data_IF_750444363396
#
_entry.id   IF_750444363396
#
_cell.length_a   1.000
_cell.length_b   1.000
_cell.length_c   1.000
_cell.angle_alpha   90.00
_cell.angle_beta   90.00
_cell.angle_gamma   90.00
#
_symmetry.space_group_name_H-M   'P 1'
#
loop_
_entity.id
_entity.type
_entity.pdbx_description
1 polymer ?
#
# COMPACT_ATOMS: atom_id res chain seq x y z
N UNK A 1 13.25 0.23 8.65
CA UNK A 1 14.31 -0.46 8.49
C UNK A 1 15.00 -0.97 9.88
N UNK A 2 15.07 -2.36 8.90
CA UNK A 2 14.99 -3.46 10.14
C UNK A 2 13.91 -4.82 9.90
N UNK A 3 13.69 -5.20 8.68
CA UNK A 3 12.98 -6.29 8.94
C UNK A 3 12.90 -7.91 8.99
N UNK A 4 13.47 -7.95 10.49
CA UNK A 4 14.19 -9.07 10.70
C UNK A 4 13.56 -9.51 12.21
N UNK A 5 13.16 -10.47 12.27
CA UNK A 5 12.90 -11.07 13.92
C UNK A 5 14.45 -11.97 14.42
N UNK A 6 14.18 -11.53 15.83
CA UNK A 6 15.31 -12.25 16.30
C UNK A 6 14.84 -13.19 17.04
N UNK A 7 15.38 -14.52 17.28
CA UNK A 7 15.40 -15.63 18.20
C UNK A 7 16.43 -15.23 19.69
N UNK A 8 16.24 -14.87 20.83
CA UNK A 8 16.91 -14.88 21.93
C UNK A 8 16.57 -16.85 22.56
N UNK A 9 17.70 -17.07 22.62
CA UNK A 9 18.18 -18.65 22.95
C UNK A 9 18.96 -18.50 24.25
N UNK A 10 18.57 -18.86 25.49
CA UNK A 10 19.76 -18.92 26.69
C UNK A 10 19.78 -20.32 27.46
N UNK A 11 20.96 -20.48 27.39
CA UNK A 11 21.75 -21.78 27.29
C UNK A 11 22.82 -21.29 28.62
N UNK A 12 22.81 -22.41 29.70
CA UNK A 12 23.84 -22.41 31.02
C UNK A 12 24.17 -20.76 31.49
N UNK A 13 23.28 -19.77 31.28
CA UNK A 13 23.24 -18.07 31.91
C UNK A 13 23.69 -17.70 30.62
N UNK A 14 24.24 -17.72 29.23
CA UNK A 14 24.48 -16.75 28.77
C UNK A 14 23.51 -17.19 27.29
N UNK A 15 23.43 -15.37 26.91
CA UNK A 15 21.89 -15.63 25.87
C UNK A 15 23.15 -15.03 24.59
N UNK A 16 21.98 -15.95 23.62
CA UNK A 16 22.52 -15.85 22.16
C UNK A 16 21.24 -15.43 21.47
N UNK A 17 21.50 -14.33 20.24
CA UNK A 17 20.93 -13.81 19.69
C UNK A 17 21.20 -14.44 17.98
N UNK A 18 20.00 -14.88 17.56
CA UNK A 18 20.38 -15.40 15.93
C UNK A 18 19.15 -14.65 15.18
N UNK A 19 19.22 -14.15 13.75
CA UNK A 19 18.05 -13.58 13.43
C UNK A 19 17.45 -14.97 12.66
N UNK A 20 16.07 -14.70 12.40
CA UNK A 20 15.39 -15.68 12.15
C UNK A 20 15.23 -15.74 10.42
N UNK A 21 15.10 -14.95 9.86
CA UNK A 21 15.59 -14.56 8.45
C UNK A 21 15.20 -13.14 7.92
N UNK A 22 16.10 -12.83 6.98
CA UNK A 22 15.82 -11.44 6.43
C UNK A 22 14.13 -11.45 6.17
N UNK A 23 14.23 -9.63 5.14
CA UNK A 23 12.80 -9.60 4.99
C UNK A 23 11.45 -9.97 5.31
N UNK A 24 11.29 -10.58 6.98
CA UNK A 24 10.61 -10.98 7.88
C UNK A 24 10.25 -12.35 7.23
N UNK A 25 10.84 -12.77 6.36
CA UNK A 25 10.23 -14.38 5.91
C UNK A 25 10.26 -15.28 6.63
N UNK A 26 10.84 -15.11 8.08
CA UNK A 26 10.11 -16.23 9.49
C UNK A 26 9.87 -15.13 10.80
N UNK A 27 9.31 -15.75 11.41
CA UNK A 27 9.14 -14.87 12.29
C UNK A 27 9.33 -15.48 13.53
N UNK A 28 9.76 -14.76 15.04
CA UNK A 28 10.12 -14.98 16.25
C UNK A 28 8.81 -15.43 16.67
N UNK A 29 8.42 -16.84 17.36
CA UNK A 29 6.87 -17.39 17.92
C UNK A 29 7.71 -17.57 19.27
N UNK A 30 7.23 -17.18 20.37
CA UNK A 30 7.68 -17.66 21.91
C UNK A 30 6.67 -18.37 22.39
N UNK A 31 6.62 -19.38 23.28
CA UNK A 31 5.77 -20.23 23.68
C UNK A 31 6.03 -20.49 25.14
N UNK A 32 5.27 -20.77 26.46
CA UNK A 32 5.39 -20.97 27.57
C UNK A 32 5.14 -22.40 28.11
N UNK A 33 5.83 -23.41 28.21
CA UNK A 33 5.41 -24.86 28.87
C UNK A 33 5.76 -24.95 30.14
N UNK A 34 5.27 -25.00 31.12
CA UNK A 34 5.26 -25.31 32.52
C UNK A 34 6.24 -23.97 33.17
N UNK A 35 6.45 -23.01 32.36
CA UNK A 35 7.18 -22.03 32.81
C UNK A 35 8.16 -21.78 32.34
N UNK A 36 8.42 -22.78 31.50
CA UNK A 36 9.99 -22.48 30.67
C UNK A 36 8.99 -21.62 29.33
N UNK A 37 10.12 -20.62 29.52
CA UNK A 37 9.62 -20.14 27.95
C UNK A 37 10.70 -20.44 27.04
N UNK A 38 10.05 -20.94 25.54
CA UNK A 38 10.72 -21.52 24.69
C UNK A 38 10.67 -20.32 23.09
N UNK A 39 11.38 -20.11 22.60
CA UNK A 39 11.42 -19.37 21.00
C UNK A 39 12.10 -20.29 19.87
N UNK A 40 10.91 -20.24 18.82
CA UNK A 40 11.15 -20.71 17.64
C UNK A 40 10.82 -19.87 16.65
N UNK A 41 11.89 -20.06 15.54
CA UNK A 41 11.74 -18.75 13.98
C UNK A 41 10.86 -19.89 13.16
N UNK A 42 9.93 -19.84 12.99
CA UNK A 42 8.74 -20.00 11.81
C UNK A 42 7.96 -19.17 11.15
N UNK A 43 7.94 -19.96 9.94
CA UNK A 43 7.52 -19.30 8.76
C UNK A 43 6.52 -18.50 8.47
N UNK A 44 6.57 -16.95 7.92
CA UNK A 44 6.03 -16.10 7.50
C UNK A 44 4.37 -16.54 6.92
N UNK A 45 3.69 -17.01 6.69
CA UNK A 45 2.67 -17.01 5.87
C UNK A 45 2.16 -15.71 5.10
N UNK A 46 2.30 -14.98 5.14
CA UNK A 46 1.72 -13.30 5.04
C UNK A 46 1.10 -13.45 3.56
N UNK A 47 1.42 -14.19 2.71
CA UNK A 47 0.94 -14.01 1.35
C UNK A 47 -0.25 -14.78 1.53
N UNK A 48 -0.59 -15.83 2.24
CA UNK A 48 -1.80 -16.53 2.04
C UNK A 48 -2.57 -15.85 2.93
N UNK A 49 -2.35 -14.76 3.18
CA UNK A 49 -3.79 -13.56 4.15
C UNK A 49 -4.04 -12.91 2.71
N UNK A 50 -3.79 -13.09 1.72
CA UNK A 50 -4.10 -11.94 0.38
C UNK A 50 -5.00 -13.22 -0.30
N UNK A 51 -5.33 -14.43 0.11
CA UNK A 51 -5.86 -15.41 -0.52
C UNK A 51 -7.10 -15.78 0.23
N UNK A 52 -7.55 -15.51 1.33
CA UNK A 52 -8.67 -15.88 2.66
C UNK A 52 -9.39 -14.60 1.44
N UNK A 53 -10.99 -15.12 1.39
CA UNK A 53 -12.08 -14.30 0.79
C UNK A 53 -13.25 -13.73 1.80
N UNK A 54 -12.85 -14.47 2.80
CA UNK A 54 -13.59 -14.45 4.06
C UNK A 54 -13.01 -13.87 5.48
N UNK A 55 -14.19 -13.11 6.05
CA UNK A 55 -13.30 -12.78 7.60
C UNK A 55 -13.16 -14.12 8.38
N UNK A 56 -14.47 -15.06 8.71
CA UNK A 56 -13.68 -16.50 8.94
C UNK A 56 -12.51 -16.99 8.80
N UNK A 57 -11.93 -17.14 7.59
CA UNK A 57 -10.90 -18.05 7.10
C UNK A 57 -9.47 -17.03 7.47
N UNK A 58 -9.81 -15.59 7.30
CA UNK A 58 -8.69 -14.51 7.62
C UNK A 58 -8.22 -14.56 9.38
N UNK A 59 -9.46 -15.03 9.93
CA UNK A 59 -9.16 -14.72 11.46
C UNK A 59 -8.60 -15.95 12.18
N UNK A 60 -8.72 -17.44 11.41
CA UNK A 60 -8.34 -18.71 12.01
C UNK A 60 -6.13 -18.21 11.97
N UNK A 61 -6.36 -18.05 13.00
CA UNK A 61 -5.06 -17.81 13.92
C UNK A 61 -4.24 -18.86 13.87
N UNK A 62 -4.92 -19.95 14.01
CA UNK A 62 -3.33 -21.56 13.86
C UNK A 62 -3.27 -21.38 13.03
N UNK A 63 -3.47 -21.16 11.73
CA UNK A 63 -2.94 -21.45 10.59
C UNK A 63 -1.85 -20.28 10.04
N UNK A 64 -2.22 -19.01 10.18
CA UNK A 64 -1.84 -17.65 10.01
C UNK A 64 -1.95 -16.78 10.29
N UNK A 65 -1.28 -15.83 10.39
CA UNK A 65 -1.41 -14.90 11.37
C UNK A 65 -1.65 -13.52 10.95
N UNK A 66 -3.12 -13.32 10.34
CA UNK A 66 -3.70 -12.47 9.55
C UNK A 66 -5.11 -11.67 10.12
N UNK A 67 -5.28 -10.62 9.93
CA UNK A 67 -6.38 -9.62 10.33
C UNK A 67 -7.45 -9.05 9.03
N UNK A 68 -8.63 -9.39 9.60
CA UNK A 68 -9.84 -8.15 8.86
C UNK A 68 -9.78 -6.95 9.18
N UNK A 69 -10.06 -6.54 7.97
CA UNK A 69 -10.12 -4.62 8.30
C UNK A 69 -11.19 -4.42 7.09
N UNK A 70 -12.39 -3.88 7.81
CA UNK A 70 -13.54 -3.71 7.10
C UNK A 70 -13.67 -2.28 5.99
N UNK A 71 -13.77 -2.55 4.91
CA UNK A 71 -13.54 -1.83 3.61
C UNK A 71 -14.36 -2.44 2.64
N UNK A 72 -14.39 -1.30 1.31
CA UNK A 72 -15.16 -1.76 -0.20
C UNK A 72 -14.60 -2.26 -1.08
N UNK A 73 -12.73 -2.33 -0.58
CA UNK A 73 -11.94 -2.99 -1.50
C UNK A 73 -11.29 -3.79 -1.12
N UNK A 74 -11.40 -5.23 -2.04
CA UNK A 74 -10.13 -6.20 -1.66
C UNK A 74 -8.66 -6.12 -2.30
N UNK A 75 -7.91 -6.95 -1.62
CA UNK A 75 -6.44 -7.37 -1.85
C UNK A 75 -6.04 -8.17 -2.89
N UNK A 76 -5.42 -8.10 -3.83
CA UNK A 76 -4.83 -9.49 -4.11
C UNK A 76 -6.18 -10.36 -4.73
N UNK A 77 -6.34 -11.52 -4.87
CA UNK A 77 -7.05 -12.49 -5.55
C UNK A 77 -8.78 -12.56 -4.42
N UNK A 78 -9.08 -11.44 -3.27
CA UNK A 78 -10.19 -11.39 -2.68
C UNK A 78 -11.44 -10.85 -2.94
N UNK A 79 -12.69 -10.94 -2.89
CA UNK A 79 -13.50 -10.22 -3.70
C UNK A 79 -14.66 -10.30 -2.24
N UNK A 80 -14.87 -8.52 -2.34
CA UNK A 80 -15.69 -8.11 -1.51
C UNK A 80 -17.42 -8.01 -2.06
N UNK A 81 -17.90 -8.58 -0.67
CA UNK A 81 -19.34 -8.99 -1.13
C UNK A 81 -19.98 -9.81 0.23
N UNK A 82 -21.33 -9.25 0.29
CA UNK A 82 -22.33 -9.71 1.37
C UNK A 82 -21.77 -9.94 2.68
N UNK A 83 -22.71 -9.34 3.70
CA UNK A 83 -22.43 -9.65 4.85
C UNK A 83 -21.30 -7.92 5.62
N UNK A 84 -19.98 -7.89 5.80
CA UNK A 84 -19.30 -7.23 5.95
C UNK A 84 -18.28 -7.01 4.73
N UNK A 85 -18.38 -6.30 4.14
CA UNK A 85 -17.26 -5.74 3.23
C UNK A 85 -15.89 -5.18 3.61
N UNK A 86 -14.69 -6.33 3.26
CA UNK A 86 -13.30 -6.16 4.17
C UNK A 86 -12.51 -6.85 2.85
N UNK A 87 -11.04 -6.68 3.99
CA UNK A 87 -9.86 -7.21 3.07
C UNK A 87 -9.02 -7.76 4.48
N UNK A 88 -8.60 -9.10 4.31
CA UNK A 88 -7.43 -9.58 4.95
C UNK A 88 -6.10 -9.26 4.53
N UNK A 89 -5.80 -9.24 5.46
CA UNK A 89 -4.08 -8.09 5.95
C UNK A 89 -3.42 -9.37 6.73
N UNK A 90 -1.95 -9.49 6.47
CA UNK A 90 -1.04 -10.51 7.92
C UNK A 90 -0.31 -9.02 9.06
N UNK A 91 -0.66 -9.91 9.92
CA UNK A 91 -0.31 -8.66 10.70
C UNK A 91 0.83 -8.85 11.03
N UNK A 92 1.77 -9.87 10.54
CA UNK A 92 3.19 -9.67 10.30
C UNK A 92 3.42 -9.23 8.98
N UNK A 93 3.75 -8.36 8.74
CA UNK A 93 3.62 -7.76 7.10
C UNK A 93 5.08 -8.15 5.98
N UNK A 94 5.69 -8.69 4.56
CA UNK A 94 6.46 -9.14 4.63
C UNK A 94 7.28 -7.46 4.62
N UNK A 95 9.00 -7.71 4.91
CA UNK A 95 9.86 -6.96 4.28
C UNK A 95 10.15 -6.98 2.69
N UNK A 96 11.04 -5.94 2.39
CA UNK A 96 11.68 -6.50 1.42
C UNK A 96 13.10 -5.19 1.56
N UNK A 97 14.18 -5.73 0.68
CA UNK A 97 15.45 -4.98 0.46
C UNK A 97 15.02 -3.71 -0.52
N UNK A 98 14.80 -2.63 0.21
CA UNK A 98 14.60 -1.47 -0.79
C UNK A 98 15.98 -0.76 -1.14
N UNK A 99 17.01 -0.95 -1.04
CA UNK A 99 18.59 -1.01 -1.26
C UNK A 99 19.10 -1.90 -1.86
N UNK A 100 18.95 -2.84 -2.18
CA UNK A 100 19.24 -3.95 -3.41
C UNK A 100 18.81 -3.78 -4.98
N UNK A 101 17.90 -2.65 -4.92
CA UNK A 101 18.45 -2.41 -6.52
C UNK A 101 17.33 -3.36 -7.35
N UNK A 102 17.11 -4.63 -7.14
CA UNK A 102 16.72 -5.95 -7.81
C UNK A 102 15.23 -6.78 -6.67
N UNK A 103 15.28 -5.75 -5.56
CA UNK A 103 14.19 -5.74 -4.66
C UNK A 103 12.81 -6.60 -5.29
N UNK A 104 11.70 -7.62 -4.20
CA UNK A 104 10.17 -7.76 -4.87
C UNK A 104 9.35 -6.90 -4.06
N UNK A 105 9.82 -5.77 -4.12
CA UNK A 105 9.13 -4.14 -3.57
C UNK A 105 8.19 -4.27 -3.99
N UNK A 106 7.78 -3.81 -5.46
CA UNK A 106 7.13 -3.77 -6.31
C UNK A 106 5.59 -5.10 -6.41
N UNK A 107 6.27 -6.08 -6.83
CA UNK A 107 5.24 -7.41 -6.78
C UNK A 107 4.97 -7.97 -5.49
N UNK A 108 5.40 -6.95 -4.34
CA UNK A 108 4.83 -7.16 -3.01
C UNK A 108 3.71 -5.56 -2.61
N UNK A 109 4.03 -4.73 -2.91
CA UNK A 109 3.60 -3.49 -3.07
C UNK A 109 2.16 -3.53 -3.92
N UNK A 110 1.99 -3.99 -5.04
CA UNK A 110 0.95 -4.50 -6.25
C UNK A 110 -0.30 -5.20 -5.48
N UNK A 111 0.04 -5.91 -3.98
CA UNK A 111 -0.99 -6.49 -3.86
C UNK A 111 -1.92 -5.17 -3.04
N UNK A 112 -1.41 -4.54 -2.74
CA UNK A 112 -1.96 -3.26 -2.12
C UNK A 112 -2.80 -1.89 -3.06
N UNK A 113 -2.00 -2.46 -4.08
CA UNK A 113 -2.61 -1.76 -5.68
C UNK A 113 -4.00 -1.56 -5.99
N UNK A 114 -4.59 -0.67 -6.12
CA UNK A 114 -6.28 -1.29 -6.47
C UNK A 114 -6.25 0.32 -7.69
N UNK A 115 -6.91 0.33 -8.69
CA UNK A 115 -7.93 0.80 -9.77
C UNK A 115 -9.32 0.68 -9.25
N UNK A 116 -9.83 2.58 -9.47
CA UNK A 116 -10.89 2.91 -9.19
C UNK A 116 -11.68 3.38 -10.56
N UNK A 117 -12.68 2.87 -11.27
CA UNK A 117 -12.99 2.97 -12.44
C UNK A 117 -14.20 4.21 -12.34
N UNK A 118 -14.05 5.41 -13.36
CA UNK A 118 -14.84 6.03 -12.97
C UNK A 118 -15.67 6.68 -14.38
N UNK A 119 -17.16 6.63 -14.37
CA UNK A 119 -17.40 7.19 -16.08
C UNK A 119 -17.72 8.65 -16.12
N UNK A 120 -17.32 8.86 -17.72
CA UNK A 120 -17.42 9.66 -18.21
C UNK A 120 -18.25 10.10 -19.89
N UNK A 121 -19.13 10.80 -19.06
CA UNK A 121 -20.22 10.97 -20.19
C UNK A 121 -19.73 11.94 -21.87
N UNK A 122 -20.44 11.72 -22.64
CA UNK A 122 -19.70 12.88 -23.89
C UNK A 122 -21.18 13.47 -23.87
N UNK A 123 -21.61 14.57 -23.67
CA UNK A 123 -22.39 15.61 -24.01
C UNK A 123 -22.54 15.71 -25.43
N UNK A 124 -24.25 16.29 -26.15
CA UNK A 124 -24.29 16.50 -27.57
C UNK A 124 -23.16 17.92 -28.35
N UNK A 125 -21.78 18.59 -27.81
CA UNK A 125 -21.14 18.95 -28.09
C UNK A 125 -19.80 18.85 -27.77
N UNK A 126 -19.79 17.22 -27.56
CA UNK A 126 -18.57 17.04 -27.32
C UNK A 126 -17.45 17.50 -26.28
N UNK A 127 -18.40 17.65 -25.55
CA UNK A 127 -17.47 18.17 -24.18
C UNK A 127 -18.17 16.90 -23.54
N UNK A 128 -16.52 16.40 -22.10
CA UNK A 128 -17.07 15.36 -21.49
C UNK A 128 -17.51 16.03 -19.92
N UNK A 129 -18.19 15.21 -19.56
CA UNK A 129 -19.21 15.54 -18.47
C UNK A 129 -18.71 13.89 -17.66
N UNK A 130 -18.25 14.02 -16.28
CA UNK A 130 -18.37 12.85 -15.67
C UNK A 130 -19.23 12.50 -15.30
N UNK A 131 -20.17 11.47 -14.98
CA UNK A 131 -21.55 10.70 -15.07
C UNK A 131 -21.06 10.76 -13.07
N UNK A 132 -22.07 11.04 -12.51
CA UNK A 132 -22.10 11.50 -10.48
C UNK A 132 -21.00 10.95 -9.97
N UNK A 133 -20.11 11.63 -9.21
CA UNK A 133 -19.20 11.32 -8.64
C UNK A 133 -18.50 9.66 -8.63
N UNK A 134 -17.51 9.20 -8.60
CA UNK A 134 -16.87 7.98 -8.43
C UNK A 134 -16.26 8.34 -7.19
N UNK A 135 -15.77 6.91 -6.59
CA UNK A 135 -15.31 6.92 -5.18
C UNK A 135 -13.64 7.34 -5.16
N UNK A 136 -13.14 7.48 -5.98
CA UNK A 136 -12.07 8.28 -6.04
C UNK A 136 -11.56 9.81 -6.80
N UNK A 137 -12.62 9.92 -7.22
CA UNK A 137 -12.62 11.55 -8.22
C UNK A 137 -14.33 12.32 -8.01
N UNK A 138 -13.36 13.71 -7.45
CA UNK A 138 -14.34 14.75 -7.36
C UNK A 138 -15.28 15.27 -8.66
N UNK A 139 -16.56 15.53 -8.55
CA UNK A 139 -16.95 15.82 -10.02
C UNK A 139 -18.58 16.12 -9.44
N UNK A 140 -19.37 16.32 -10.38
CA UNK A 140 -19.37 16.76 -11.85
C UNK A 140 -18.04 17.84 -12.72
N UNK A 141 -17.99 18.92 -11.33
CA UNK A 141 -17.86 20.31 -12.44
C UNK A 141 -16.12 20.25 -12.71
N UNK A 142 -15.77 20.71 -13.61
CA UNK A 142 -14.75 20.56 -14.29
C UNK A 142 -13.59 21.03 -13.90
N UNK A 143 -13.91 21.99 -12.97
CA UNK A 143 -12.87 23.30 -11.76
C UNK A 143 -12.59 22.01 -10.38
N UNK A 144 -13.29 20.87 -10.29
CA UNK A 144 -12.61 20.02 -9.37
C UNK A 144 -12.97 18.93 -9.41
N UNK A 145 -12.40 18.57 -10.63
CA UNK A 145 -12.16 17.37 -11.12
C UNK A 145 -10.31 16.69 -11.08
N UNK A 146 -10.59 16.54 -9.71
CA UNK A 146 -9.15 15.97 -8.95
C UNK A 146 -9.39 14.75 -8.33
N UNK A 147 -8.86 13.56 -7.82
CA UNK A 147 -8.31 12.78 -6.49
C UNK A 147 -8.87 13.26 -5.47
N UNK A 148 -9.98 12.26 -5.14
CA UNK A 148 -10.22 12.92 -3.57
C UNK A 148 -9.22 12.42 -2.62
N UNK A 149 -9.05 12.97 -1.49
CA UNK A 149 -7.84 13.45 -0.66
C UNK A 149 -8.47 11.93 0.20
N UNK A 150 -9.55 11.74 0.84
CA UNK A 150 -10.09 10.93 1.42
C UNK A 150 -9.77 9.68 1.23
N UNK A 151 -10.17 9.42 -0.21
CA UNK A 151 -9.90 7.54 -0.97
C UNK A 151 -8.71 7.62 -1.22
N UNK A 152 -7.83 8.39 -1.48
CA UNK A 152 -6.27 8.78 -1.51
C UNK A 152 -5.80 7.82 -0.21
N UNK A 153 -6.04 8.57 0.72
CA UNK A 153 -5.59 8.61 2.24
C UNK A 153 -6.24 6.95 2.66
N UNK A 154 -7.19 6.79 2.18
CA UNK A 154 -7.99 5.40 2.53
C UNK A 154 -6.90 4.32 2.09
N UNK A 155 -6.56 4.43 0.60
CA UNK A 155 -5.61 3.33 0.04
C UNK A 155 -4.29 3.58 0.61
N UNK A 156 -3.69 4.67 0.58
CA UNK A 156 -2.66 4.55 1.21
C UNK A 156 -2.54 3.95 2.65
N UNK A 157 -3.42 4.20 3.64
CA UNK A 157 -3.47 3.59 4.78
C UNK A 157 -2.96 2.06 4.43
N UNK A 158 -3.82 1.73 3.52
CA UNK A 158 -3.89 0.13 2.78
C UNK A 158 -3.01 -0.44 2.71
N UNK A 159 -2.04 0.83 1.82
CA UNK A 159 -0.61 0.25 0.84
C UNK A 159 0.13 0.08 2.49
N UNK A 160 0.56 0.99 3.35
CA UNK A 160 1.29 0.85 4.78
C UNK A 160 0.67 -0.44 5.36
N UNK A 161 0.09 -0.94 5.03
CA UNK A 161 -0.99 -2.44 5.82
C UNK A 161 -0.27 -3.43 5.60
N UNK A 162 0.19 -3.68 3.75
CA UNK A 162 1.20 -4.35 3.30
C UNK A 162 2.68 -4.33 3.70
N UNK A 163 3.30 -3.61 4.55
CA UNK A 163 4.75 -3.73 5.36
C UNK A 163 5.05 -2.55 5.08
N UNK A 164 6.53 -2.39 4.14
CA UNK A 164 6.97 -1.48 3.86
C UNK A 164 6.41 -0.41 2.35
N UNK A 165 5.16 -0.82 2.70
CA UNK A 165 4.74 0.10 1.26
C UNK A 165 4.69 0.95 1.70
N UNK A 166 4.16 2.37 -0.04
CA UNK A 166 3.36 3.41 0.60
C UNK A 166 4.60 4.46 1.05
N UNK A 167 4.14 6.01 0.75
CA UNK A 167 5.04 6.89 1.39
C UNK A 167 6.01 7.15 2.50
N UNK A 168 7.55 7.50 2.39
CA UNK A 168 8.34 7.02 3.47
C UNK A 168 8.23 8.66 4.18
N UNK A 169 8.39 8.71 5.32
CA UNK A 169 8.71 10.04 6.03
C UNK A 169 10.11 9.99 6.49
N UNK A 170 10.56 11.16 6.20
CA UNK A 170 11.82 11.79 6.65
C UNK A 170 12.47 11.54 7.97
N UNK A 171 13.69 11.83 9.17
CA UNK A 171 13.44 12.07 9.90
C UNK A 171 12.57 13.09 11.27
N UNK A 172 12.12 14.30 10.11
CA UNK A 172 11.55 15.09 10.36
C UNK A 172 9.74 14.36 10.55
N UNK A 173 9.65 13.47 10.21
CA UNK A 173 8.45 13.20 9.82
C UNK A 173 7.25 13.33 8.60
N UNK A 174 8.08 14.08 8.11
CA UNK A 174 7.48 15.01 6.40
C UNK A 174 7.86 13.60 5.55
N UNK A 175 6.73 13.59 5.12
CA UNK A 175 6.83 12.61 3.43
C UNK A 175 7.84 13.61 2.91
N UNK A 176 7.90 12.76 1.27
CA UNK A 176 9.16 13.44 0.22
C UNK A 176 8.19 13.45 -0.78
N UNK A 177 8.48 14.79 -1.33
CA UNK A 177 7.89 15.76 -2.73
C UNK A 177 7.73 14.80 -3.53
N UNK A 178 8.49 13.99 -3.71
CA UNK A 178 8.73 13.07 -5.06
C UNK A 178 7.65 11.89 -5.53
N UNK A 179 6.96 11.42 -3.64
CA UNK A 179 6.69 10.19 -3.80
C UNK A 179 4.74 10.34 -4.28
N UNK A 180 4.66 9.28 -4.77
CA UNK A 180 3.38 9.63 -5.84
C UNK A 180 2.47 8.72 -4.89
N UNK A 181 1.13 9.45 -4.49
CA UNK A 181 0.28 8.40 -3.75
C UNK A 181 -1.24 7.74 -4.84
N UNK A 182 -1.20 8.49 -5.24
CA UNK A 182 -2.27 7.94 -6.31
C UNK A 182 -2.51 8.81 -8.02
N UNK A 183 -2.92 7.98 -9.26
CA UNK A 183 -2.35 8.88 -10.40
C UNK A 183 -4.11 8.53 -11.28
N UNK A 184 -4.58 9.30 -11.61
CA UNK A 184 -5.83 9.43 -12.48
C UNK A 184 -5.08 9.57 -13.96
N UNK A 185 -5.21 8.36 -14.49
CA UNK A 185 -5.14 7.70 -16.07
C UNK A 185 -6.44 7.79 -17.00
N UNK A 186 -6.69 8.69 -18.05
CA UNK A 186 -7.49 8.77 -18.85
C UNK A 186 -7.57 7.70 -20.49
N UNK A 187 -8.55 7.68 -20.62
CA UNK A 187 -8.76 6.75 -21.91
C UNK A 187 -7.37 6.80 -22.69
N UNK A 188 -7.07 5.35 -23.08
CA UNK A 188 -5.63 5.48 -23.91
C UNK A 188 -4.77 5.71 -23.66
N UNK A 189 -4.42 5.73 -22.06
CA UNK A 189 -3.31 5.58 -21.30
C UNK A 189 -2.55 6.90 -20.77
N UNK A 190 -3.46 7.76 -21.28
CA UNK A 190 -2.78 8.74 -20.97
C UNK A 190 -2.71 9.28 -19.48
N UNK A 191 -1.81 9.82 -18.89
CA UNK A 191 -1.72 10.28 -17.75
C UNK A 191 -2.13 11.58 -17.23
N UNK A 192 -2.96 11.80 -16.28
CA UNK A 192 -3.61 12.94 -15.34
C UNK A 192 -3.23 13.37 -14.42
N UNK A 193 -4.05 13.66 -13.52
CA UNK A 193 -3.67 14.59 -12.45
C UNK A 193 -2.55 13.16 -11.37
N UNK A 194 -1.59 13.99 -10.62
CA UNK A 194 -0.95 13.49 -9.77
C UNK A 194 -1.31 13.78 -8.24
N UNK A 195 -1.35 12.79 -7.43
CA UNK A 195 -1.45 13.24 -6.36
C UNK A 195 -0.10 12.79 -5.48
N UNK A 196 0.28 13.97 -5.10
CA UNK A 196 1.75 13.61 -3.89
C UNK A 196 1.62 13.35 -2.96
N UNK A 197 2.07 12.33 -2.23
CA UNK A 197 2.42 12.35 -0.31
C UNK A 197 2.59 13.39 0.33
N UNK A 198 2.89 14.95 -0.09
CA UNK A 198 2.57 16.22 0.79
C UNK A 198 0.97 16.25 0.69
N UNK A 199 0.16 15.73 -0.36
CA UNK A 199 -1.21 16.02 -0.95
C UNK A 199 -1.23 16.96 -1.73
N UNK A 200 -0.49 17.66 -2.30
CA UNK A 200 -0.01 18.53 -3.55
C UNK A 200 -1.05 17.70 -4.92
N UNK A 201 -1.80 17.96 -5.51
CA UNK A 201 -2.08 17.61 -6.63
C UNK A 201 -1.60 18.81 -7.94
N UNK A 202 -0.87 17.86 -8.54
CA UNK A 202 -0.60 18.46 -9.95
C UNK A 202 -1.18 17.54 -10.84
N UNK A 203 -1.59 19.06 -11.40
CA UNK A 203 -2.48 19.03 -13.15
C UNK A 203 -1.96 18.64 -14.20
N UNK A 204 -1.86 17.55 -14.85
CA UNK A 204 -0.99 17.24 -16.44
C UNK A 204 -1.98 18.53 -16.90
N UNK A 205 -1.11 19.48 -17.68
CA UNK A 205 -2.18 20.13 -18.38
C UNK A 205 -2.64 19.68 -19.89
N UNK A 206 -4.17 19.74 -19.98
CA UNK A 206 -4.28 19.03 -21.21
C UNK A 206 -3.97 19.46 -22.12
N UNK A 207 -3.15 20.57 -22.73
CA UNK A 207 -2.83 21.78 -23.26
C UNK A 207 -1.59 22.06 -23.43
N UNK A 208 -0.57 21.45 -23.97
CA UNK A 208 0.43 21.83 -24.46
C UNK A 208 1.99 20.72 -23.53
N UNK A 209 2.31 20.18 -24.74
CA UNK A 209 3.98 19.78 -24.76
C UNK A 209 4.48 18.86 -23.35
N UNK A 210 4.05 17.81 -22.98
CA UNK A 210 4.98 17.25 -21.45
C UNK A 210 6.74 18.20 -21.61
N UNK A 211 6.60 19.19 -20.66
CA UNK A 211 8.30 19.05 -19.81
C UNK A 211 8.26 18.35 -19.07
N UNK A 212 8.29 17.44 -18.90
CA UNK A 212 9.00 16.21 -17.84
C UNK A 212 9.99 16.94 -17.41
N UNK A 213 9.73 17.58 -16.05
CA UNK A 213 11.09 18.00 -15.44
C UNK A 213 11.71 16.21 -14.73
N UNK A 214 13.07 16.63 -15.53
CA UNK A 214 13.72 15.39 -15.08
C UNK A 214 14.85 15.80 -13.69
N UNK A 215 15.06 16.74 -13.14
CA UNK A 215 15.00 17.04 -11.79
C UNK A 215 14.75 18.08 -11.25
N UNK A 216 14.91 18.57 -9.59
CA UNK A 216 14.66 19.35 -8.91
C UNK A 216 15.45 20.87 -9.59
N UNK A 217 16.35 21.01 -10.13
CA UNK A 217 16.89 22.00 -10.90
C UNK A 217 16.09 22.57 -11.65
N UNK A 218 15.35 22.04 -12.61
CA UNK A 218 14.78 22.34 -13.80
C UNK A 218 13.24 23.11 -13.11
N UNK A 219 13.06 22.94 -11.62
CA UNK A 219 11.49 23.70 -11.49
C UNK A 219 12.22 24.73 -10.45
N UNK A 220 13.29 24.93 -10.05
CA UNK A 220 13.73 26.08 -9.44
C UNK A 220 13.79 27.27 -10.12
N UNK A 221 14.49 27.12 -11.06
CA UNK A 221 15.05 28.13 -12.30
C UNK A 221 14.39 28.79 -12.99
N UNK A 222 12.88 28.69 -12.47
CA UNK A 222 11.99 29.83 -13.23
C UNK A 222 11.82 30.13 -12.46
N UNK A 223 12.45 32.08 -12.40
CA UNK A 223 11.64 32.99 -12.08
C UNK A 223 10.81 33.58 -12.70
#
# INVERSE_FOLDING_TARGET
PGSIYERLSCYNGEISIENCYDGRQKVCVQDSINGIKNAACTQNLWKSCYEQTTEKDCMERSVRKCTWVGTDYSLGSQKVGGGASGACYPLNSPGFDFWAGEGNGDAICSYASISCDYEIEKNGLAQYSFKSGSACINGPDPKERTIKASWANEMNSRCIQVGDCGPKLNYLGQPGDMQVVAEKVLSGGAKGDILKSDGKIIQTNRNKVLKIFNSWKDYFNRG
#
